data_IF_467310360011
#
_entry.id   IF_467310360011
#
_cell.length_a   1.000
_cell.length_b   1.000
_cell.length_c   1.000
_cell.angle_alpha   90.00
_cell.angle_beta   90.00
_cell.angle_gamma   90.00
#
_symmetry.space_group_name_H-M   'P 1'
#
loop_
_entity.id
_entity.type
_entity.pdbx_description
1 polymer ?
#
# COMPACT_ATOMS: atom_id res chain seq x y z
N UNK A 1 41.99 -16.08 23.20
CA UNK A 1 43.15 -16.30 22.70
C UNK A 1 44.11 -15.09 22.58
N UNK A 2 44.08 -14.06 22.02
CA UNK A 2 44.97 -12.65 21.75
C UNK A 2 45.36 -11.90 23.46
N UNK A 3 44.06 -12.37 24.66
CA UNK A 3 44.02 -11.84 25.83
C UNK A 3 45.52 -12.39 26.32
N UNK A 4 45.26 -14.16 26.02
CA UNK A 4 46.02 -14.89 27.01
C UNK A 4 47.64 -14.91 26.77
N UNK A 5 47.61 -14.33 24.95
CA UNK A 5 48.90 -14.28 24.47
C UNK A 5 49.32 -13.04 24.89
N UNK A 6 48.80 -11.94 25.35
CA UNK A 6 49.42 -10.57 25.67
C UNK A 6 49.80 -10.95 26.72
N UNK A 7 49.01 -11.54 27.90
CA UNK A 7 49.17 -12.24 29.58
C UNK A 7 50.56 -12.42 29.61
N UNK A 8 50.82 -14.02 28.85
CA UNK A 8 52.10 -14.57 28.59
C UNK A 8 53.37 -13.74 28.36
N UNK A 9 53.24 -12.99 27.56
CA UNK A 9 54.11 -11.94 26.98
C UNK A 9 54.67 -11.10 28.13
N UNK A 10 53.69 -11.19 29.10
CA UNK A 10 54.11 -9.51 29.77
C UNK A 10 53.89 -9.95 30.98
N UNK A 11 54.09 -11.83 31.52
CA UNK A 11 54.11 -12.27 32.87
C UNK A 11 53.41 -11.51 33.97
N UNK A 12 52.27 -10.70 33.83
CA UNK A 12 51.44 -10.34 34.96
C UNK A 12 49.71 -11.07 34.35
N UNK A 13 49.45 -11.38 35.29
CA UNK A 13 48.27 -12.24 35.41
C UNK A 13 47.23 -11.38 35.33
N UNK A 14 47.36 -10.34 36.42
CA UNK A 14 46.28 -9.62 36.60
C UNK A 14 46.15 -8.71 35.12
N UNK A 15 46.82 -8.31 34.11
CA UNK A 15 46.44 -8.03 33.00
C UNK A 15 45.74 -8.43 32.35
N UNK A 16 45.86 -9.91 32.21
CA UNK A 16 44.73 -10.68 31.20
C UNK A 16 43.47 -10.69 31.77
N UNK A 17 43.14 -10.21 32.93
CA UNK A 17 41.92 -10.14 33.74
C UNK A 17 40.79 -8.74 32.93
N UNK A 18 42.24 -7.77 33.14
CA UNK A 18 41.51 -6.28 32.30
C UNK A 18 41.26 -6.50 31.10
N UNK A 19 42.46 -7.14 29.96
CA UNK A 19 42.12 -7.45 29.07
C UNK A 19 41.03 -8.01 28.45
N UNK A 20 40.65 -9.12 29.00
CA UNK A 20 39.78 -9.64 28.73
C UNK A 20 38.26 -9.15 29.06
N UNK A 21 38.43 -8.17 30.64
CA UNK A 21 36.83 -7.60 30.40
C UNK A 21 36.59 -6.39 29.44
N UNK A 22 37.27 -5.84 29.02
CA UNK A 22 37.67 -4.64 27.89
C UNK A 22 37.02 -5.13 26.28
N UNK A 23 37.75 -6.61 26.22
CA UNK A 23 37.67 -6.89 25.14
C UNK A 23 36.39 -7.58 25.04
N UNK A 24 35.71 -8.30 26.01
CA UNK A 24 33.77 -8.47 25.78
C UNK A 24 33.50 -7.34 26.22
N UNK A 25 33.57 -6.55 26.82
CA UNK A 25 32.58 -5.26 26.63
C UNK A 25 32.97 -4.79 25.32
N UNK A 26 34.03 -4.62 24.68
CA UNK A 26 34.27 -4.05 23.67
C UNK A 26 33.35 -4.49 22.39
N UNK A 27 33.57 -5.92 22.40
CA UNK A 27 33.46 -6.57 21.40
C UNK A 27 31.53 -6.68 21.45
N UNK A 28 31.03 -6.93 22.47
CA UNK A 28 29.67 -7.17 22.02
C UNK A 28 28.91 -5.73 22.35
N UNK A 29 28.99 -4.73 21.53
CA UNK A 29 27.82 -3.72 22.22
C UNK A 29 26.58 -3.52 21.98
N UNK A 30 25.70 -3.06 23.52
CA UNK A 30 24.24 -3.28 23.50
C UNK A 30 24.09 -2.51 22.39
N UNK A 31 24.12 -1.68 21.27
CA UNK A 31 23.74 -1.75 19.82
C UNK A 31 23.17 -2.68 19.42
N UNK A 32 23.86 -3.96 19.15
CA UNK A 32 23.38 -4.69 18.34
C UNK A 32 22.54 -5.31 18.89
N UNK A 33 22.39 -5.58 19.93
CA UNK A 33 20.95 -6.49 20.47
C UNK A 33 20.04 -5.68 20.66
N UNK A 34 19.77 -4.19 20.55
CA UNK A 34 18.82 -3.33 19.83
C UNK A 34 18.76 -2.72 18.71
N UNK A 35 19.55 -3.04 17.55
CA UNK A 35 19.43 -2.62 16.26
C UNK A 35 18.49 -3.66 15.92
N UNK A 36 17.59 -4.22 16.48
CA UNK A 36 16.74 -5.50 15.44
C UNK A 36 15.23 -4.67 16.35
N UNK A 37 15.03 -4.96 17.33
CA UNK A 37 14.08 -5.00 18.18
C UNK A 37 13.65 -3.46 18.36
N UNK A 38 14.62 -2.69 18.78
CA UNK A 38 13.69 -1.12 18.51
C UNK A 38 13.11 -0.81 17.66
N UNK A 39 13.63 -0.91 16.24
CA UNK A 39 12.96 -0.71 15.22
C UNK A 39 11.88 -1.14 14.83
N UNK A 40 11.65 -2.48 14.73
CA UNK A 40 10.58 -3.69 15.17
C UNK A 40 9.72 -2.85 15.88
N UNK A 41 9.56 -2.51 16.95
CA UNK A 41 8.79 -2.46 18.50
C UNK A 41 8.20 -0.94 17.64
N UNK A 42 9.06 0.11 16.97
CA UNK A 42 8.76 1.67 17.14
C UNK A 42 7.65 1.08 15.86
N UNK A 43 7.86 0.36 14.66
CA UNK A 43 7.03 -0.26 13.29
C UNK A 43 5.97 -0.45 13.64
N UNK A 44 5.95 -1.18 14.95
CA UNK A 44 4.25 -2.34 15.18
C UNK A 44 3.76 -1.10 16.02
N UNK A 45 3.94 -0.05 16.74
CA UNK A 45 3.71 1.05 17.47
C UNK A 45 3.10 1.84 16.21
N UNK A 46 3.61 2.45 14.99
CA UNK A 46 2.82 3.05 14.33
C UNK A 46 1.71 2.35 13.55
N UNK A 47 1.81 1.31 13.15
CA UNK A 47 1.23 0.25 12.39
C UNK A 47 0.06 -0.14 13.29
N UNK A 48 -0.17 0.23 14.54
CA UNK A 48 -0.99 -0.40 15.36
C UNK A 48 -2.09 0.84 15.38
N UNK A 49 -1.46 2.51 15.07
CA UNK A 49 -2.23 3.52 14.88
C UNK A 49 -3.16 3.43 13.45
N UNK A 50 -2.64 3.02 12.24
CA UNK A 50 -2.88 2.69 11.43
C UNK A 50 -4.02 1.74 11.26
N UNK A 51 -4.23 0.90 11.83
CA UNK A 51 -4.81 -0.35 11.95
C UNK A 51 -4.20 -1.58 11.15
N UNK A 52 -3.32 -1.39 11.22
CA UNK A 52 -2.46 -2.99 10.33
C UNK A 52 -1.53 -3.24 11.67
N UNK A 53 -1.27 -4.72 11.58
CA UNK A 53 -0.14 -5.42 12.29
C UNK A 53 0.57 -6.35 11.03
N UNK A 54 2.15 -6.69 11.30
CA UNK A 54 3.32 -7.53 10.81
C UNK A 54 3.09 -8.87 11.03
N UNK A 55 3.10 -9.50 10.55
CA UNK A 55 3.79 -10.89 11.07
C UNK A 55 5.12 -11.26 11.96
N UNK A 56 5.50 -10.50 12.40
CA UNK A 56 7.21 -10.32 13.10
C UNK A 56 7.87 -9.59 12.04
N UNK A 57 9.44 -10.17 12.89
CA UNK A 57 10.44 -10.33 11.89
C UNK A 57 10.24 -10.13 10.17
N UNK A 58 9.81 -11.81 10.56
CA UNK A 58 9.69 -12.38 9.18
C UNK A 58 9.20 -11.88 7.76
N UNK A 59 7.86 -11.47 8.70
CA UNK A 59 6.79 -10.30 7.73
C UNK A 59 7.07 -9.79 7.15
N UNK A 60 7.99 -8.33 8.41
CA UNK A 60 8.24 -7.53 7.63
C UNK A 60 9.42 -7.27 6.54
N UNK A 61 10.09 -8.37 6.71
CA UNK A 61 11.36 -8.36 6.00
C UNK A 61 10.88 -8.46 4.39
N UNK A 62 10.12 -9.88 4.30
CA UNK A 62 8.72 -10.06 3.00
C UNK A 62 8.37 -8.89 2.92
N UNK A 63 7.82 -8.11 3.28
CA UNK A 63 7.19 -6.76 2.85
C UNK A 63 8.28 -5.89 2.47
N UNK A 64 9.54 -6.12 3.22
CA UNK A 64 10.55 -4.84 2.78
C UNK A 64 11.16 -4.82 1.42
N UNK A 65 11.40 -6.22 1.00
CA UNK A 65 10.98 -6.77 -0.53
C UNK A 65 10.42 -6.19 -1.52
N UNK A 66 9.07 -5.97 -1.06
CA UNK A 66 7.89 -5.58 -2.23
C UNK A 66 8.87 -4.35 -3.17
N UNK A 67 8.79 -4.49 -4.43
CA UNK A 67 9.06 -3.75 -5.33
C UNK A 67 7.99 -3.37 -6.20
N UNK A 68 6.54 -3.98 -6.05
CA UNK A 68 5.52 -3.95 -6.92
C UNK A 68 4.07 -4.09 -5.87
N UNK A 69 2.83 -3.55 -6.11
CA UNK A 69 1.66 -3.52 -5.12
C UNK A 69 0.69 -3.17 -5.91
N UNK A 70 -0.89 -4.83 -6.10
CA UNK A 70 -1.76 -4.42 -6.25
C UNK A 70 -2.55 -3.46 -6.70
N UNK A 71 -3.12 -3.15 -6.91
CA UNK A 71 -4.36 -1.81 -6.50
C UNK A 71 -5.20 -2.01 -7.01
N UNK A 72 -5.86 -2.56 -5.92
CA UNK A 72 -7.50 -2.52 -6.50
C UNK A 72 -8.49 -0.81 -7.34
N UNK A 73 -10.03 -1.12 -7.44
CA UNK A 73 -10.85 0.14 -7.75
C UNK A 73 -11.26 0.18 -5.96
N UNK A 74 -11.62 -0.63 -5.34
CA UNK A 74 -11.42 -0.47 -4.24
C UNK A 74 -10.61 0.44 -3.14
N UNK A 75 -9.62 -0.48 -3.35
CA UNK A 75 -8.14 1.32 -2.73
C UNK A 75 -7.85 1.75 -3.56
N UNK A 76 -8.40 2.33 -4.60
CA UNK A 76 -8.27 3.82 -4.72
C UNK A 76 -9.68 4.95 -4.59
N UNK A 77 -10.65 4.02 -4.32
CA UNK A 77 -11.97 4.47 -4.14
C UNK A 77 -12.97 3.91 -3.43
N UNK A 78 -12.58 3.72 -2.42
CA UNK A 78 -13.57 2.91 -1.57
C UNK A 78 -15.21 2.97 -1.29
N UNK A 79 -15.25 2.01 -1.41
CA UNK A 79 -17.27 2.38 -1.75
C UNK A 79 -17.77 2.72 -0.37
N UNK A 80 -17.76 4.43 -0.11
CA UNK A 80 -18.60 4.97 0.83
C UNK A 80 -19.97 4.79 1.09
N UNK A 81 -20.37 4.80 2.05
CA UNK A 81 -21.56 4.66 1.96
C UNK A 81 -22.34 6.08 1.08
N UNK A 82 -22.76 5.66 0.23
CA UNK A 82 -23.16 7.27 -0.88
C UNK A 82 -24.34 7.68 0.09
N UNK A 83 -23.92 8.91 0.66
CA UNK A 83 -24.57 9.87 1.56
C UNK A 83 -25.32 10.59 0.24
N UNK A 84 -26.37 10.49 -0.32
CA UNK A 84 -27.29 11.71 -0.84
C UNK A 84 -27.28 12.58 0.09
N UNK A 85 -26.23 13.66 -0.11
CA UNK A 85 -26.15 14.74 0.73
C UNK A 85 -26.88 15.87 -0.04
N UNK A 86 -28.33 15.72 0.08
CA UNK A 86 -29.33 17.17 0.67
C UNK A 86 -28.19 18.37 0.92
N UNK A 87 -27.94 19.20 0.08
CA UNK A 87 -27.11 20.46 0.38
C UNK A 87 -28.24 21.01 1.75
N UNK A 88 -26.99 20.99 2.49
CA UNK A 88 -27.73 21.13 4.03
C UNK A 88 -26.95 20.96 5.25
N UNK A 89 -25.92 21.59 5.53
CA UNK A 89 -25.11 21.77 7.27
C UNK A 89 -24.25 20.76 7.41
N UNK A 90 -23.36 21.58 7.62
CA UNK A 90 -21.95 20.66 8.06
C UNK A 90 -22.09 19.75 9.34
N UNK A 91 -21.81 18.37 9.28
CA UNK A 91 -21.74 17.93 10.50
C UNK A 91 -20.10 17.30 10.93
N UNK A 92 -19.74 17.03 12.31
CA UNK A 92 -18.29 17.05 12.13
C UNK A 92 -17.33 15.86 11.35
N UNK A 93 -16.32 15.83 10.78
CA UNK A 93 -15.19 15.33 10.64
C UNK A 93 -15.26 13.94 10.81
N UNK A 94 -15.95 12.90 9.83
CA UNK A 94 -15.74 11.97 9.52
C UNK A 94 -16.67 11.68 8.31
N UNK A 95 -16.55 12.38 7.32
CA UNK A 95 -16.91 11.67 5.72
C UNK A 95 -15.84 10.65 5.59
N UNK A 96 -16.26 9.45 4.84
CA UNK A 96 -16.13 8.36 4.19
C UNK A 96 -15.48 9.29 3.04
N UNK A 97 -13.67 9.24 2.77
CA UNK A 97 -13.17 9.63 2.19
C UNK A 97 -12.88 8.48 0.59
N UNK A 98 -13.12 8.94 -0.34
CA UNK A 98 -13.11 8.81 -1.73
C UNK A 98 -14.30 8.24 -2.27
N UNK A 99 -15.99 8.72 -2.32
CA UNK A 99 -16.61 8.11 -3.28
C UNK A 99 -16.89 8.07 -4.49
N UNK A 100 -17.64 7.11 -5.15
CA UNK A 100 -18.18 7.34 -6.55
C UNK A 100 -19.25 8.08 -6.62
N UNK A 101 -19.65 9.19 -7.09
CA UNK A 101 -21.34 9.33 -7.23
C UNK A 101 -21.70 9.42 -8.60
N UNK A 102 -22.91 8.92 -8.54
CA UNK A 102 -23.61 9.42 -9.88
C UNK A 102 -24.35 11.21 -10.03
N UNK A 103 -23.58 11.91 -10.80
CA UNK A 103 -23.69 12.88 -11.57
C UNK A 103 -25.02 13.43 -12.07
N UNK A 104 -25.25 12.22 -13.18
CA UNK A 104 -26.61 12.26 -14.24
C UNK A 104 -26.84 11.58 -14.89
N UNK A 105 -27.64 10.87 -15.17
CA UNK A 105 -28.20 10.25 -16.03
C UNK A 105 -29.11 10.46 -16.91
N UNK A 106 -29.08 10.10 -18.39
CA UNK A 106 -29.33 9.82 -19.60
C UNK A 106 -29.95 8.44 -19.89
N UNK A 107 -31.43 8.55 -20.48
CA UNK A 107 -31.85 7.15 -20.81
C UNK A 107 -32.12 7.57 -22.20
N UNK A 108 -31.70 6.41 -22.95
CA UNK A 108 -32.53 6.55 -24.71
C UNK A 108 -33.44 5.12 -24.86
N UNK A 109 -34.66 5.38 -25.22
CA UNK A 109 -35.44 4.35 -25.79
C UNK A 109 -35.75 3.22 -24.45
N UNK A 110 -35.08 3.20 -23.47
CA UNK A 110 -35.79 2.30 -22.59
C UNK A 110 -36.10 3.18 -21.19
N UNK A 111 -36.44 2.45 -20.97
CA UNK A 111 -37.27 2.86 -19.45
C UNK A 111 -36.27 2.36 -18.27
N UNK A 112 -36.26 3.84 -17.83
CA UNK A 112 -35.12 3.92 -16.40
C UNK A 112 -35.09 3.04 -15.71
N UNK A 113 -36.06 1.97 -14.98
CA UNK A 113 -36.14 1.35 -14.34
C UNK A 113 -35.44 0.23 -14.67
N UNK A 114 -35.46 -0.56 -16.20
CA UNK A 114 -34.99 -1.16 -17.10
C UNK A 114 -33.39 -1.14 -17.17
N UNK A 115 -33.03 0.36 -17.14
CA UNK A 115 -31.61 0.37 -17.81
C UNK A 115 -31.01 0.36 -16.54
N UNK A 116 -31.09 0.84 -14.95
CA UNK A 116 -31.04 0.66 -14.36
C UNK A 116 -30.34 -0.74 -13.71
N UNK A 117 -31.52 -1.74 -14.04
CA UNK A 117 -31.61 -3.25 -13.93
C UNK A 117 -30.39 -3.96 -14.46
N UNK A 118 -30.19 -3.53 -16.01
CA UNK A 118 -29.40 -3.80 -16.82
C UNK A 118 -27.89 -3.86 -16.31
N UNK A 119 -27.48 -2.07 -15.86
CA UNK A 119 -26.97 -1.74 -14.97
C UNK A 119 -26.13 -2.61 -14.18
N UNK A 120 -26.96 -2.64 -13.31
CA UNK A 120 -26.85 -3.45 -12.08
C UNK A 120 -26.44 -5.04 -12.34
N UNK A 121 -26.90 -5.59 -12.88
CA UNK A 121 -26.89 -6.92 -13.39
C UNK A 121 -25.97 -7.16 -13.92
N UNK A 122 -24.69 -6.26 -15.28
CA UNK A 122 -23.84 -6.18 -15.40
C UNK A 122 -22.59 -6.00 -14.82
N UNK A 123 -22.88 -5.30 -14.02
CA UNK A 123 -21.49 -4.39 -12.69
C UNK A 123 -21.37 -5.44 -11.10
N UNK A 124 -22.58 -5.69 -11.27
CA UNK A 124 -22.46 -7.56 -10.45
C UNK A 124 -21.50 -8.78 -11.23
N UNK A 125 -22.06 -8.62 -12.07
CA UNK A 125 -21.43 -10.04 -13.16
C UNK A 125 -19.97 -9.62 -12.71
N UNK A 126 -19.91 -8.41 -13.33
CA UNK A 126 -18.53 -7.33 -13.41
C UNK A 126 -17.61 -7.70 -12.42
N UNK A 127 -18.30 -8.19 -10.94
CA UNK A 127 -17.65 -7.42 -9.57
C UNK A 127 -17.38 -5.84 -9.71
N UNK A 128 -17.77 -4.85 -10.82
CA UNK A 128 -17.39 -3.59 -10.52
C UNK A 128 -18.01 -2.95 -9.29
N UNK A 129 -17.16 -1.83 -8.59
CA UNK A 129 -16.95 -1.15 -7.61
C UNK A 129 -18.69 -0.37 -8.03
N UNK A 130 -18.98 -0.07 -9.26
CA UNK A 130 -20.47 0.69 -9.40
C UNK A 130 -21.53 -0.55 -8.72
N UNK A 131 -21.18 -1.32 -8.82
CA UNK A 131 -22.84 -2.67 -8.01
C UNK A 131 -23.28 -1.50 -6.91
N UNK A 132 -22.77 -1.40 -5.73
CA UNK A 132 -23.31 -0.78 -4.70
C UNK A 132 -23.95 0.72 -4.91
N UNK A 133 -23.70 1.76 -5.78
CA UNK A 133 -24.29 2.34 -6.48
C UNK A 133 -25.57 2.09 -7.54
N UNK A 134 -25.42 1.32 -8.19
CA UNK A 134 -26.73 0.58 -8.68
C UNK A 134 -27.77 0.22 -7.99
N UNK A 135 -27.17 -0.51 -7.16
CA UNK A 135 -28.06 -1.24 -6.15
C UNK A 135 -28.81 -0.27 -4.94
N UNK A 136 -28.10 0.74 -4.76
CA UNK A 136 -28.76 1.95 -3.91
C UNK A 136 -30.14 2.64 -5.33
N UNK A 137 -29.63 2.76 -6.17
CA UNK A 137 -30.22 3.51 -7.01
C UNK A 137 -31.77 2.83 -7.47
N UNK A 138 -31.84 1.60 -7.24
CA UNK A 138 -33.12 0.43 -7.44
C UNK A 138 -33.78 0.05 -6.05
N UNK A 139 -32.85 0.78 -4.86
CA UNK A 139 -33.84 0.46 -3.97
C UNK A 139 -34.61 1.24 -4.11
N UNK A 140 -35.49 0.76 -3.67
CA UNK A 140 -37.30 1.31 -3.82
C UNK A 140 -37.72 1.47 -4.68
N UNK A 141 -37.54 1.51 -5.75
CA UNK A 141 -37.87 1.63 -7.07
C UNK A 141 -37.92 0.54 -8.40
N UNK A 142 -36.99 -0.53 -8.23
CA UNK A 142 -37.16 -1.66 -8.75
C UNK A 142 -37.24 -2.87 -7.99
N UNK A 143 -37.73 -4.03 -8.21
CA UNK A 143 -38.49 -5.24 -7.62
C UNK A 143 -37.68 -6.49 -8.03
N UNK A 144 -37.15 -5.98 -9.15
CA UNK A 144 -36.91 -7.32 -10.06
C UNK A 144 -35.16 -7.29 -10.28
N UNK A 145 -34.65 -8.49 -10.06
CA UNK A 145 -32.94 -8.70 -10.47
C UNK A 145 -32.76 -9.58 -11.77
N UNK A 146 -31.88 -9.02 -12.54
CA UNK A 146 -31.81 -9.90 -13.53
C UNK A 146 -30.45 -10.82 -13.31
N UNK A 147 -30.16 -11.67 -14.07
CA UNK A 147 -28.96 -12.10 -14.12
C UNK A 147 -27.92 -12.39 -15.32
N UNK A 148 -26.68 -11.83 -15.01
CA UNK A 148 -25.76 -11.65 -16.63
C UNK A 148 -25.17 -12.99 -16.72
N UNK A 149 -24.81 -13.27 -18.25
CA UNK A 149 -24.36 -15.03 -18.63
C UNK A 149 -23.37 -14.24 -19.92
N UNK A 150 -22.38 -14.73 -19.88
CA UNK A 150 -21.63 -14.70 -21.04
C UNK A 150 -20.58 -13.27 -21.07
N UNK A 151 -20.08 -13.12 -19.86
CA UNK A 151 -19.47 -11.73 -19.55
C UNK A 151 -18.11 -11.87 -20.46
N UNK A 152 -17.99 -11.09 -20.87
CA UNK A 152 -16.90 -10.39 -22.02
C UNK A 152 -16.14 -9.11 -21.40
N UNK A 153 -14.89 -9.22 -21.38
CA UNK A 153 -14.00 -7.93 -20.75
C UNK A 153 -13.38 -7.39 -22.28
N UNK A 154 -13.07 -6.00 -22.50
CA UNK A 154 -12.39 -5.87 -23.19
C UNK A 154 -11.30 -4.90 -23.16
N UNK A 155 -9.97 -4.96 -24.16
CA UNK A 155 -8.80 -4.33 -23.83
C UNK A 155 -9.19 -2.57 -23.56
N UNK A 156 -10.28 -2.19 -24.76
CA UNK A 156 -10.75 -0.92 -24.72
C UNK A 156 -11.43 -0.07 -24.07
N UNK A 157 -11.26 -0.82 -22.36
CA UNK A 157 -12.20 -0.24 -21.53
C UNK A 157 -13.59 -0.23 -21.31
N UNK A 158 -14.29 -1.59 -22.00
CA UNK A 158 -15.84 -2.30 -22.35
C UNK A 158 -15.81 -3.72 -21.40
N UNK A 159 -17.14 -3.69 -21.51
CA UNK A 159 -17.39 -4.99 -20.54
C UNK A 159 -18.59 -5.13 -21.65
N UNK A 160 -19.17 -6.38 -21.79
CA UNK A 160 -20.78 -7.29 -22.18
C UNK A 160 -20.95 -8.24 -21.67
N UNK A 161 -21.90 -8.98 -21.99
CA UNK A 161 -22.77 -9.90 -21.22
C UNK A 161 -24.37 -10.08 -22.12
N UNK A 162 -24.81 -10.90 -22.02
CA UNK A 162 -25.97 -11.38 -22.13
C UNK A 162 -27.32 -11.28 -20.94
N UNK A 163 -28.05 -10.42 -20.95
CA UNK A 163 -29.06 -10.43 -20.00
C UNK A 163 -30.17 -10.56 -20.37
N UNK A 164 -31.36 -11.65 -20.41
CA UNK A 164 -32.45 -11.60 -20.88
C UNK A 164 -32.82 -12.18 -22.21
N UNK A 165 -31.37 -12.89 -23.03
CA UNK A 165 -31.54 -12.79 -24.13
C UNK A 165 -30.82 -11.54 -25.42
N UNK A 166 -30.99 -10.19 -24.24
CA UNK A 166 -29.99 -8.91 -25.13
C UNK A 166 -28.72 -8.65 -24.89
N UNK A 167 -28.28 -8.44 -25.68
CA UNK A 167 -26.77 -7.89 -25.93
C UNK A 167 -26.46 -6.33 -25.13
N UNK A 168 -25.90 -6.77 -23.62
CA UNK A 168 -25.75 -5.24 -22.95
C UNK A 168 -24.17 -5.51 -22.88
N UNK A 169 -23.81 -3.98 -23.11
CA UNK A 169 -22.77 -3.99 -23.38
C UNK A 169 -22.09 -2.53 -22.65
N UNK A 170 -21.62 -2.23 -22.08
CA UNK A 170 -20.96 -0.99 -20.85
C UNK A 170 -19.45 -0.85 -21.14
N UNK A 171 -19.08 0.80 -21.36
CA UNK A 171 -17.72 0.95 -21.34
C UNK A 171 -17.19 2.72 -21.80
N UNK A 172 -16.10 3.15 -22.00
CA UNK A 172 -16.19 4.36 -22.39
C UNK A 172 -16.57 4.99 -23.58
N UNK A 173 -16.47 5.48 -24.12
CA UNK A 173 -17.07 6.48 -25.23
C UNK A 173 -16.21 5.96 -26.59
N UNK A 174 -14.85 5.97 -25.98
CA UNK A 174 -14.06 5.00 -26.61
C UNK A 174 -14.59 3.41 -27.10
N UNK A 175 -14.69 2.84 -26.05
CA UNK A 175 -15.54 1.88 -26.70
C UNK A 175 -16.55 0.98 -27.54
N UNK A 176 -17.51 2.29 -27.20
CA UNK A 176 -18.87 2.84 -27.59
C UNK A 176 -18.71 2.82 -28.79
N UNK A 177 -17.73 4.15 -29.74
CA UNK A 177 -17.51 4.04 -31.21
C UNK A 177 -16.65 2.82 -31.84
N UNK A 178 -15.71 2.59 -31.35
CA UNK A 178 -15.34 0.55 -31.72
C UNK A 178 -16.59 0.11 -32.07
N UNK A 179 -17.37 0.08 -31.31
CA UNK A 179 -18.57 -0.82 -31.82
C UNK A 179 -19.33 -0.29 -32.60
N UNK A 180 -19.25 0.74 -33.24
CA UNK A 180 -20.09 1.39 -34.05
C UNK A 180 -21.15 1.82 -33.44
N UNK A 181 -21.53 2.41 -32.13
CA UNK A 181 -22.81 3.01 -31.53
C UNK A 181 -22.35 4.37 -32.05
N UNK A 182 -23.60 4.97 -32.33
CA UNK A 182 -23.44 6.42 -31.89
C UNK A 182 -24.07 7.26 -30.81
N UNK A 183 -23.24 7.79 -30.75
CA UNK A 183 -23.07 9.16 -29.64
C UNK A 183 -23.67 10.33 -29.74
N UNK A 184 -24.21 10.84 -28.92
CA UNK A 184 -24.73 12.04 -29.24
C UNK A 184 -23.42 13.12 -28.84
N UNK A 185 -23.32 14.31 -29.49
CA UNK A 185 -22.43 15.31 -29.55
C UNK A 185 -22.05 16.23 -28.64
N UNK A 186 -22.80 16.72 -28.12
CA UNK A 186 -23.09 17.60 -26.61
C UNK A 186 -22.06 16.97 -25.37
N UNK A 187 -22.24 16.25 -25.69
CA UNK A 187 -21.61 15.63 -24.13
C UNK A 187 -19.63 15.69 -23.88
N UNK A 188 -19.52 16.19 -22.91
CA UNK A 188 -18.08 15.81 -22.06
C UNK A 188 -17.61 14.53 -22.10
N UNK A 189 -17.39 13.75 -23.03
CA UNK A 189 -17.21 12.47 -22.84
C UNK A 189 -16.08 11.71 -21.99
N UNK A 190 -15.61 12.46 -21.01
CA UNK A 190 -14.23 11.93 -20.34
C UNK A 190 -14.56 11.37 -19.01
N UNK A 191 -16.50 11.21 -18.49
CA UNK A 191 -16.12 10.72 -17.25
C UNK A 191 -17.82 10.35 -17.54
N UNK A 192 -18.41 10.01 -18.60
CA UNK A 192 -19.35 8.89 -18.70
C UNK A 192 -18.95 7.51 -19.11
N UNK A 193 -19.66 6.39 -18.18
CA UNK A 193 -20.11 5.55 -18.75
C UNK A 193 -21.22 5.42 -19.87
N UNK A 194 -21.02 4.68 -20.63
CA UNK A 194 -21.92 4.46 -21.91
C UNK A 194 -22.90 3.26 -21.45
N UNK A 195 -23.95 2.57 -21.76
CA UNK A 195 -24.38 1.66 -21.96
C UNK A 195 -24.93 1.17 -23.34
N UNK A 196 -25.41 0.42 -23.77
CA UNK A 196 -26.06 -0.26 -24.79
C UNK A 196 -26.65 -1.60 -24.93
N UNK A 197 -27.72 -1.82 -25.28
CA UNK A 197 -28.73 -2.78 -25.43
C UNK A 197 -28.75 -2.95 -27.01
N UNK A 198 -28.73 -4.46 -27.28
CA UNK A 198 -28.25 -4.91 -28.93
C UNK A 198 -28.04 -3.48 -29.85
N UNK A 199 -26.70 -3.09 -29.60
CA UNK A 199 -26.17 -2.32 -30.37
C UNK A 199 -26.59 -1.08 -30.32
N UNK A 200 -27.25 -0.36 -29.70
CA UNK A 200 -28.51 0.81 -29.43
C UNK A 200 -28.17 1.62 -27.99
N UNK A 201 -27.64 2.69 -28.26
CA UNK A 201 -27.57 3.30 -26.84
C UNK A 201 -28.82 3.21 -25.96
N UNK A 202 -28.37 2.63 -24.73
CA UNK A 202 -29.35 2.95 -24.10
C UNK A 202 -29.57 3.25 -22.60
N UNK A 203 -27.98 3.69 -22.32
CA UNK A 203 -27.76 5.44 -21.43
C UNK A 203 -26.43 5.72 -21.12
N UNK A 204 -26.87 6.50 -19.94
CA UNK A 204 -25.43 7.07 -20.44
C UNK A 204 -25.24 7.67 -18.23
N UNK A 205 -24.38 7.38 -18.27
CA UNK A 205 -24.41 7.52 -16.97
C UNK A 205 -23.16 8.29 -16.35
N UNK A 206 -23.47 9.42 -15.88
CA UNK A 206 -22.21 10.50 -15.55
C UNK A 206 -21.72 10.14 -13.76
N UNK A 207 -20.15 9.38 -14.17
CA UNK A 207 -20.06 8.74 -12.54
C UNK A 207 -18.90 10.00 -12.75
N UNK A 208 -18.59 10.16 -11.20
CA UNK A 208 -17.89 11.30 -10.58
C UNK A 208 -16.91 10.54 -9.06
N UNK A 209 -15.77 10.33 -9.97
CA UNK A 209 -14.82 9.79 -8.86
C UNK A 209 -14.20 11.03 -8.19
N UNK A 210 -13.94 11.33 -7.12
CA UNK A 210 -13.84 11.88 -5.89
C UNK A 210 -11.90 11.28 -5.43
N UNK A 211 -11.81 12.05 -5.84
CA UNK A 211 -9.92 11.67 -4.93
C UNK A 211 -9.58 12.41 -3.55
N UNK A 212 -9.56 10.87 -2.70
CA UNK A 212 -9.25 10.87 -1.42
C UNK A 212 -7.46 11.41 -1.10
N UNK A 213 -7.50 12.41 -0.31
CA UNK A 213 -6.12 12.62 0.11
C UNK A 213 -5.12 11.63 0.02
N UNK A 214 -5.60 10.69 1.29
CA UNK A 214 -5.20 9.57 2.00
C UNK A 214 -4.80 8.62 0.65
N UNK A 215 -5.79 8.86 -0.58
CA UNK A 215 -5.15 7.63 -1.31
C UNK A 215 -4.24 8.42 -2.35
N UNK A 216 -4.39 9.45 -2.46
CA UNK A 216 -3.40 10.59 -3.21
C UNK A 216 -2.19 10.52 -2.34
N UNK A 217 -1.58 10.51 -1.04
CA UNK A 217 -0.58 10.27 -0.16
C UNK A 217 -0.28 9.44 -0.57
N UNK A 218 -0.83 8.01 -0.14
CA UNK A 218 -0.65 6.98 -0.45
C UNK A 218 0.16 6.16 -1.63
N UNK A 219 -0.20 6.66 -2.48
CA UNK A 219 0.22 6.49 -4.11
C UNK A 219 1.32 7.34 -4.91
N UNK A 220 1.64 8.58 -3.89
CA UNK A 220 2.73 9.02 -3.88
C UNK A 220 3.86 8.69 -2.84
N UNK A 221 3.07 8.12 -1.78
CA UNK A 221 4.64 7.63 -1.03
C UNK A 221 4.97 6.03 -1.41
N UNK A 222 4.27 5.55 -1.86
CA UNK A 222 4.61 4.17 -2.84
C UNK A 222 5.99 4.59 -3.65
N UNK A 223 5.51 5.11 -4.94
CA UNK A 223 6.15 5.66 -5.97
C UNK A 223 7.48 6.66 -5.04
N UNK A 224 7.53 7.09 -3.89
CA UNK A 224 8.70 7.94 -3.81
C UNK A 224 9.71 6.98 -3.08
N UNK A 225 9.34 5.64 -2.48
CA UNK A 225 9.78 4.65 -2.07
C UNK A 225 9.97 3.75 -3.15
N UNK A 226 10.39 3.76 -4.58
CA UNK A 226 10.19 2.89 -5.37
C UNK A 226 9.49 1.82 -5.49
N UNK A 227 8.10 1.58 -4.85
CA UNK A 227 7.23 0.89 -4.93
C UNK A 227 6.17 1.61 -6.18
N UNK A 228 6.09 0.49 -6.70
CA UNK A 228 5.24 1.02 -8.09
C UNK A 228 4.07 0.08 -8.03
N UNK A 229 3.09 1.27 -8.16
CA UNK A 229 1.52 0.80 -8.20
C UNK A 229 1.72 -0.25 -9.18
N UNK A 230 0.54 -1.47 -9.29
CA UNK A 230 0.08 -1.95 -10.69
C UNK A 230 -1.17 -2.33 -10.64
N UNK A 231 -1.98 -1.92 -11.28
CA UNK A 231 -3.57 -1.61 -11.49
C UNK A 231 -4.12 -2.99 -11.47
N UNK A 232 -4.83 -3.39 -10.94
CA UNK A 232 -5.99 -4.63 -10.73
C UNK A 232 -7.56 -3.89 -11.25
N UNK A 233 -7.99 -3.44 -11.66
CA UNK A 233 -8.85 -2.41 -11.83
C UNK A 233 -9.93 -3.36 -12.57
N UNK A 234 -11.42 -3.60 -12.38
CA UNK A 234 -12.32 -4.21 -13.02
C UNK A 234 -13.39 -3.24 -13.47
N UNK A 235 -13.04 -1.57 -13.20
CA UNK A 235 -13.63 -0.52 -13.48
C UNK A 235 -13.50 -0.10 -15.20
N UNK A 236 -14.28 -0.11 -15.68
CA UNK A 236 -14.32 0.42 -17.23
C UNK A 236 -14.05 2.12 -17.62
N UNK A 237 -13.87 2.66 -16.26
CA UNK A 237 -13.25 4.23 -16.76
C UNK A 237 -11.91 4.24 -16.14
N UNK A 238 -11.74 3.51 -15.09
CA UNK A 238 -10.42 3.78 -14.09
C UNK A 238 -9.06 3.45 -14.90
N UNK A 239 -8.66 4.08 -15.51
CA UNK A 239 -7.42 4.30 -16.74
C UNK A 239 -6.70 5.08 -15.63
N UNK A 240 -4.80 4.44 -16.49
CA UNK A 240 -3.77 5.45 -15.77
C UNK A 240 -3.64 6.56 -16.22
N UNK A 241 -4.16 7.08 -17.26
CA UNK A 241 -4.69 8.13 -17.21
C UNK A 241 -5.64 9.40 -16.18
N UNK A 242 -6.18 8.77 -16.15
CA UNK A 242 -7.55 9.05 -15.05
C UNK A 242 -6.95 9.41 -13.63
N UNK A 243 -6.19 8.34 -13.44
CA UNK A 243 -5.54 8.34 -11.76
C UNK A 243 -4.41 9.63 -12.05
N UNK A 244 -3.86 9.81 -12.94
CA UNK A 244 -2.31 10.58 -13.04
C UNK A 244 -3.07 11.75 -13.19
N UNK A 245 -4.20 12.04 -13.59
CA UNK A 245 -5.16 13.71 -13.67
C UNK A 245 -5.32 13.72 -12.26
N UNK A 246 -6.47 12.86 -11.65
CA UNK A 246 -7.37 12.91 -10.72
C UNK A 246 -6.16 12.93 -9.27
N UNK A 247 -5.21 12.33 -8.95
CA UNK A 247 -3.79 12.11 -7.87
C UNK A 247 -2.78 12.72 -8.33
N UNK A 248 -2.57 13.45 -9.32
CA UNK A 248 -1.49 14.85 -9.39
C UNK A 248 -0.37 13.77 -9.78
N UNK A 249 -0.32 12.28 -10.27
CA UNK A 249 0.73 11.43 -9.77
C UNK A 249 1.91 11.90 -11.34
N UNK A 250 2.95 12.24 -11.08
CA UNK A 250 3.81 12.35 -11.56
C UNK A 250 4.43 11.17 -12.48
N UNK A 251 4.01 9.75 -12.64
CA UNK A 251 3.84 9.16 -13.41
C UNK A 251 3.00 8.27 -13.42
N UNK A 252 2.82 7.33 -14.47
CA UNK A 252 1.83 6.12 -14.62
C UNK A 252 1.97 4.99 -13.83
N UNK A 253 1.02 4.41 -12.71
CA UNK A 253 1.03 3.25 -12.58
C UNK A 253 1.11 2.19 -14.12
N UNK A 254 1.48 0.95 -13.27
CA UNK A 254 1.64 -0.29 -14.26
C UNK A 254 0.23 -0.33 -14.45
N UNK A 255 -0.19 -0.78 -15.73
CA UNK A 255 -1.44 -1.08 -16.24
C UNK A 255 -1.53 -2.28 -16.97
N UNK A 256 -1.69 -3.82 -16.78
CA UNK A 256 -1.55 -4.28 -17.47
C UNK A 256 -2.75 -5.31 -18.37
N UNK A 257 -2.62 -5.73 -19.52
CA UNK A 257 -3.98 -6.37 -20.17
C UNK A 257 -4.88 -6.87 -19.51
N UNK A 258 -5.61 -6.83 -19.73
CA UNK A 258 -7.24 -7.62 -18.80
C UNK A 258 -7.30 -9.25 -18.77
N UNK A 259 -6.83 -9.96 -19.41
CA UNK A 259 -6.64 -10.82 -18.50
C UNK A 259 -5.97 -11.26 -17.20
N UNK A 260 -4.48 -10.60 -17.37
CA UNK A 260 -3.66 -10.09 -15.77
C UNK A 260 -4.32 -9.43 -15.02
N UNK A 261 -5.08 -8.69 -15.47
CA UNK A 261 -5.95 -7.49 -14.42
C UNK A 261 -6.93 -8.23 -13.50
N UNK A 262 -7.42 -9.27 -14.42
CA UNK A 262 -8.86 -10.09 -13.72
C UNK A 262 -7.91 -10.92 -13.02
N UNK A 263 -6.84 -11.65 -13.26
CA UNK A 263 -6.11 -12.59 -12.56
C UNK A 263 -5.89 -11.76 -11.57
N UNK A 264 -5.30 -10.81 -11.51
CA UNK A 264 -4.77 -9.92 -10.24
C UNK A 264 -5.88 -9.63 -9.13
N UNK A 265 -6.91 -9.13 -9.64
CA UNK A 265 -7.64 -8.78 -8.54
C UNK A 265 -9.26 -9.73 -8.24
N UNK A 266 -8.66 -10.94 -8.61
CA UNK A 266 -9.22 -12.58 -7.84
C UNK A 266 -8.40 -12.83 -6.73
N UNK A 267 -6.97 -12.68 -7.51
CA UNK A 267 -5.93 -13.14 -6.11
C UNK A 267 -6.16 -12.27 -5.07
N UNK A 268 -5.97 -11.10 -5.44
CA UNK A 268 -6.51 -9.63 -3.77
C UNK A 268 -7.64 -10.37 -2.96
N UNK A 269 -8.63 -11.30 -3.68
CA UNK A 269 -9.69 -11.61 -2.91
C UNK A 269 -9.42 -12.68 -1.93
N UNK A 270 -8.49 -13.33 -2.30
CA UNK A 270 -7.62 -14.71 -1.41
C UNK A 270 -6.93 -14.47 -0.34
N UNK A 271 -7.35 -15.24 0.69
CA UNK A 271 -6.46 -14.83 1.84
C UNK A 271 -5.30 -15.99 1.99
N UNK A 272 -4.10 -15.60 1.86
CA UNK A 272 -3.02 -16.66 1.78
C UNK A 272 -3.20 -17.65 3.35
N UNK A 273 -2.34 -18.50 2.93
CA UNK A 273 -2.56 -19.34 4.59
C UNK A 273 -1.40 -18.77 5.62
N UNK A 274 -0.39 -17.74 5.13
CA UNK A 274 0.52 -17.29 6.28
C UNK A 274 0.98 -15.98 5.66
N UNK A 275 -0.39 -15.07 6.44
CA UNK A 275 0.01 -13.70 5.97
C UNK A 275 1.12 -12.86 6.08
N UNK A 276 1.79 -11.84 5.57
CA UNK A 276 3.15 -11.44 5.98
C UNK A 276 2.36 -9.87 6.86
N UNK A 277 0.86 -9.37 6.89
CA UNK A 277 0.84 -8.33 7.57
C UNK A 277 -0.89 -8.59 7.35
N UNK A 278 -1.41 -8.11 8.28
CA UNK A 278 -3.10 -8.06 8.51
C UNK A 278 -3.41 -6.07 8.70
N UNK A 279 -4.58 -6.06 7.57
CA UNK A 279 -4.63 -4.86 7.78
C UNK A 279 -6.49 -5.01 7.80
N UNK A 280 -6.91 -4.33 9.25
CA UNK A 280 -8.27 -3.92 9.08
C UNK A 280 -8.91 -2.69 8.68
N UNK A 281 -8.52 -1.92 8.55
CA UNK A 281 -8.60 -0.69 8.05
C UNK A 281 -8.79 -0.76 6.20
N UNK A 282 -9.92 -0.54 5.90
CA UNK A 282 -9.76 -0.34 4.44
C UNK A 282 -8.50 0.96 3.77
N UNK A 283 -8.73 0.38 2.48
CA UNK A 283 -8.00 1.80 1.73
C UNK A 283 -6.58 1.33 1.90
N UNK A 284 -5.97 2.08 0.58
CA UNK A 284 -4.47 1.94 0.40
C UNK A 284 -3.68 2.14 1.01
N UNK A 285 -4.29 3.10 2.13
CA UNK A 285 -3.27 4.02 3.00
C UNK A 285 -2.41 2.95 4.02
N UNK A 286 -3.22 2.11 4.79
CA UNK A 286 -2.86 1.35 5.77
C UNK A 286 -1.99 0.22 4.97
N UNK A 287 -2.30 -0.13 3.81
CA UNK A 287 -1.33 -1.18 3.33
C UNK A 287 0.24 -0.10 2.81
N UNK A 288 -0.05 1.00 2.04
CA UNK A 288 1.35 1.72 1.99
C UNK A 288 2.26 1.65 2.90
N UNK A 289 1.70 2.27 4.62
CA UNK A 289 2.27 2.48 5.71
C UNK A 289 3.14 1.48 5.61
N UNK A 290 2.38 -0.11 5.37
CA UNK A 290 2.66 -1.68 6.19
C UNK A 290 4.40 -1.80 5.30
N UNK A 291 3.95 -1.44 3.62
CA UNK A 291 5.11 -1.99 2.89
C UNK A 291 6.00 -0.88 3.16
N UNK A 292 6.03 0.57 3.04
CA UNK A 292 6.89 1.44 3.59
C UNK A 292 7.62 1.46 4.96
N UNK A 293 6.81 1.51 6.22
CA UNK A 293 7.60 1.05 7.04
C UNK A 293 8.44 -0.07 7.25
N UNK A 294 7.64 -1.04 6.76
CA UNK A 294 9.01 -2.31 6.77
C UNK A 294 9.99 -2.23 6.43
N UNK A 295 10.08 -1.62 5.18
CA UNK A 295 11.46 -0.91 3.89
C UNK A 295 12.22 0.16 4.97
N UNK A 296 11.98 1.23 5.68
CA UNK A 296 12.52 1.63 6.47
C UNK A 296 13.08 1.19 7.69
N UNK A 297 12.19 0.12 8.21
CA UNK A 297 12.55 -0.67 9.38
C UNK A 297 14.19 -1.77 9.22
N UNK A 298 13.95 -2.03 7.61
CA UNK A 298 15.11 -3.09 7.55
C UNK A 298 15.94 -2.10 6.73
N UNK A 299 16.00 -0.82 6.42
CA UNK A 299 16.81 -0.01 6.31
C UNK A 299 18.03 0.45 7.23
N UNK A 300 17.02 0.73 8.34
CA UNK A 300 17.64 1.20 9.77
C UNK A 300 18.11 0.16 10.51
N UNK A 301 17.88 -1.11 10.49
CA UNK A 301 18.21 -2.20 11.06
C UNK A 301 19.72 -2.40 10.76
N UNK A 302 20.26 -2.27 8.88
CA UNK A 302 21.05 -2.72 8.08
C UNK A 302 21.99 -1.44 8.67
N UNK A 303 21.61 -0.61 8.97
CA UNK A 303 22.86 0.63 9.05
C UNK A 303 23.06 0.58 10.72
N UNK A 304 22.08 0.33 11.34
CA UNK A 304 22.62 0.40 12.86
C UNK A 304 23.02 -0.92 13.32
N UNK A 305 22.99 -2.49 12.53
CA UNK A 305 23.89 -3.44 12.61
C UNK A 305 25.33 -2.80 12.20
N UNK A 306 25.81 -2.49 10.95
CA UNK A 306 26.25 -2.20 10.35
C UNK A 306 27.60 -1.21 11.19
N UNK A 307 27.07 -0.05 11.87
CA UNK A 307 27.47 0.69 12.50
C UNK A 307 27.84 0.07 14.05
N UNK A 308 27.08 -0.81 14.47
CA UNK A 308 27.51 -1.71 15.76
C UNK A 308 29.15 -2.94 15.54
N UNK A 309 28.93 -3.22 14.38
CA UNK A 309 30.11 -3.76 14.00
C UNK A 309 31.50 -3.28 13.63
N UNK A 310 30.76 -2.03 13.26
CA UNK A 310 32.31 -1.16 12.92
C UNK A 310 32.62 -0.28 14.42
N UNK A 311 31.70 -0.19 14.85
CA UNK A 311 31.85 -0.02 16.35
C UNK A 311 32.80 -1.34 17.66
N UNK A 312 32.34 -2.32 17.59
CA UNK A 312 32.99 -3.53 17.82
C UNK A 312 34.25 -3.54 17.32
N UNK A 313 34.61 -3.49 15.79
CA UNK A 313 36.04 -3.43 15.78
C UNK A 313 36.76 -2.32 15.94
N UNK A 314 36.23 -1.27 16.08
CA UNK A 314 36.97 -0.03 16.85
C UNK A 314 37.34 -0.17 18.30
N UNK A 315 36.31 -0.71 18.72
CA UNK A 315 36.49 -1.14 20.33
C UNK A 315 37.69 -1.89 20.63
N UNK A 316 37.87 -3.14 19.82
CA UNK A 316 38.70 -4.38 19.55
C UNK A 316 40.28 -3.63 19.65
N UNK A 317 40.34 -2.84 18.48
CA UNK A 317 41.57 -2.10 18.03
C UNK A 317 42.09 -1.41 19.13
N UNK A 318 40.95 -0.45 19.61
CA UNK A 318 41.39 0.65 20.40
C UNK A 318 41.56 -0.18 22.03
N UNK A 319 41.15 -1.08 22.57
CA UNK A 319 41.26 -1.89 23.67
C UNK A 319 42.58 -2.77 23.53
N UNK A 320 43.36 -3.64 21.92
CA UNK A 320 44.30 -3.65 21.98
C UNK A 320 45.54 -2.79 21.85
N UNK A 321 45.15 -1.68 21.73
CA UNK A 321 46.47 -0.73 21.20
C UNK A 321 46.46 0.25 22.70
N UNK A 322 45.81 0.02 23.35
CA UNK A 322 45.58 0.96 25.14
C UNK A 322 46.40 -0.03 26.06
N UNK A 323 46.10 -1.21 25.64
CA UNK A 323 46.90 -2.46 26.56
C UNK A 323 48.34 -2.94 26.23
N UNK A 324 48.84 -2.73 24.84
CA UNK A 324 50.19 -2.54 24.25
C UNK A 324 51.21 -1.27 24.86
N UNK A 325 50.14 -0.37 24.72
CA UNK A 325 50.59 1.13 25.32
C UNK A 325 50.68 1.10 26.64
N UNK A 326 50.32 0.49 27.27
CA UNK A 326 50.08 -0.03 28.98
C UNK A 326 49.91 0.80 29.72
N UNK A 327 48.25 1.99 28.64
CA UNK A 327 47.78 2.61 29.55
C UNK A 327 46.58 2.40 30.04
N UNK A 328 46.26 1.22 31.48
CA UNK A 328 45.22 0.56 32.26
C UNK A 328 44.20 2.14 32.64
N UNK A 329 44.71 3.01 32.61
CA UNK A 329 43.93 4.01 33.19
C UNK A 329 42.57 3.85 32.05
N UNK A 330 43.45 4.23 30.83
CA UNK A 330 42.04 4.74 29.73
C UNK A 330 40.80 2.97 29.65
N UNK A 331 41.62 2.05 30.02
CA UNK A 331 40.75 1.04 30.28
C UNK A 331 39.53 0.71 31.07
N UNK A 332 39.34 1.81 31.90
CA UNK A 332 38.61 1.95 33.24
C UNK A 332 37.25 1.52 32.89
N UNK A 333 36.26 0.98 33.40
CA UNK A 333 35.05 0.89 33.17
C UNK A 333 34.28 2.31 32.90
N UNK A 334 34.54 2.77 33.35
CA UNK A 334 33.96 4.32 33.07
C UNK A 334 33.89 4.81 31.71
N UNK A 335 35.34 5.02 31.19
CA UNK A 335 35.20 4.57 29.77
C UNK A 335 34.75 3.62 28.74
N UNK A 336 35.06 2.45 29.15
CA UNK A 336 34.07 1.59 28.04
C UNK A 336 32.55 1.69 27.96
N UNK A 337 32.09 2.34 29.64
CA UNK A 337 30.37 2.16 29.82
C UNK A 337 30.37 3.57 28.63
N UNK A 338 31.34 4.56 28.66
CA UNK A 338 30.82 6.09 27.66
C UNK A 338 30.88 5.56 26.44
N UNK A 339 31.96 5.13 25.70
CA UNK A 339 32.36 4.46 24.47
C UNK A 339 30.96 3.05 23.98
N UNK A 340 30.77 2.69 24.49
CA UNK A 340 29.21 1.76 24.49
C UNK A 340 28.15 2.24 24.64
N UNK A 341 27.95 3.96 25.12
CA UNK A 341 26.77 4.81 25.19
C UNK A 341 27.17 5.40 23.69
N UNK A 342 28.35 5.78 23.79
CA UNK A 342 28.56 6.58 22.21
C UNK A 342 27.92 6.11 21.41
N UNK A 343 28.12 4.93 21.22
CA UNK A 343 27.99 3.85 19.96
C UNK A 343 26.30 3.57 19.77
N UNK A 344 25.32 3.92 20.87
CA UNK A 344 24.11 3.56 21.48
C UNK A 344 23.68 4.38 20.58
N UNK A 345 23.69 6.05 20.41
CA UNK A 345 23.39 7.31 19.90
C UNK A 345 22.74 7.28 18.90
N UNK A 346 23.53 6.65 17.41
CA UNK A 346 23.78 6.40 16.04
C UNK A 346 22.22 5.49 16.25
N UNK A 347 22.65 4.23 17.09
CA UNK A 347 21.66 3.56 16.51
C UNK A 347 19.92 3.67 16.98
N UNK A 348 19.81 4.57 18.37
CA UNK A 348 18.63 4.86 18.65
C UNK A 348 17.98 5.95 17.25
N UNK A 349 18.90 6.75 17.08
CA UNK A 349 18.69 7.85 16.01
C UNK A 349 18.03 7.36 14.88
N UNK A 350 18.63 6.47 14.46
CA UNK A 350 18.51 5.86 13.03
C UNK A 350 17.05 4.93 13.46
N UNK A 351 16.84 4.18 14.40
CA UNK A 351 15.79 3.39 14.95
C UNK A 351 14.43 4.68 14.77
N UNK A 352 14.96 6.03 15.39
CA UNK A 352 14.00 6.91 15.11
C UNK A 352 13.26 7.32 14.40
N UNK A 353 14.03 7.16 12.67
CA UNK A 353 14.17 7.47 11.60
C UNK A 353 12.39 6.84 10.77
N UNK A 354 12.05 5.60 11.31
CA UNK A 354 11.05 4.37 11.16
C UNK A 354 10.26 5.14 11.76
N UNK A 355 9.45 5.82 12.45
CA UNK A 355 8.58 6.51 12.72
C UNK A 355 8.49 8.55 11.78
N UNK A 356 9.23 8.50 10.93
CA UNK A 356 9.13 9.70 9.80
C UNK A 356 9.16 8.98 8.58
N UNK A 357 7.75 8.95 7.88
CA UNK A 357 8.22 8.80 6.51
C UNK A 357 6.28 9.35 5.83
#
# INVERSE_FOLDING_TARGET
>A
MLALVAALAGHQMNRFLWLWSALLSATVPLSLSLSGTLPLSLLCRRLHKSGCAVAGWKGARALSAARRVVVTDEDLFPAGVLSLQKKGKEGPASAPVGTVELNGLKVYGEEINQALAYAEALCRAAGSQLTPLFQQLMDGQVSFRYDAHDLHYYEDGGVDCTIRGATVAMGSAYFMKKRRITLPHDLKMDTGVFMSVDGRLAAIFVVKYLPSRNVEWALRALRRNRVTPVLATRGVNITPNMLKRKFRLNARPIYPGVATRLALADLTGQRGEAPNAIIYRDGLLPMAETVIGSQRMCQAVRWSTALGWIGGLCGLVLSYYLTTAGDFAALSPLYMLAFLALLLLPTLLLSGLVKYY
#
